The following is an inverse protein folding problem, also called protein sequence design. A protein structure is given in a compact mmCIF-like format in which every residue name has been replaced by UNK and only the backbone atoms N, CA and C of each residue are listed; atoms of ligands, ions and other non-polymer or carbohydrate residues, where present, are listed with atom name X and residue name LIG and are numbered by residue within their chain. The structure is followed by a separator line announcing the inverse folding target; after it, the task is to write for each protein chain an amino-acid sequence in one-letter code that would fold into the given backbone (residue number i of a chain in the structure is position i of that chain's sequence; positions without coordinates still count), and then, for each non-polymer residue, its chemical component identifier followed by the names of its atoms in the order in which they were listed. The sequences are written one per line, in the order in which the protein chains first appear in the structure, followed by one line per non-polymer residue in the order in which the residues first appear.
data_IF_697290214734
#
_entry.id   IF_697290214734
#
_cell.length_a   1.000
_cell.length_b   1.000
_cell.length_c   1.000
_cell.angle_alpha   90.00
_cell.angle_beta   90.00
_cell.angle_gamma   90.00
#
_symmetry.space_group_name_H-M   'P 1'
#
loop_
_entity.id
_entity.type
_entity.pdbx_description
1 polymer ?
#
# COMPACT_ATOMS: atom_id res chain seq x y z
N UNK A 1 -10.15 -5.47 -0.72
CA UNK A 1 -10.11 -4.64 -1.21
C UNK A 1 -9.65 -4.61 -2.84
N UNK A 2 -10.76 -3.95 -3.85
CA UNK A 2 -10.35 -4.14 -5.12
C UNK A 2 -9.15 -3.29 -5.24
N UNK A 3 -8.57 -3.37 -6.42
CA UNK A 3 -7.26 -3.27 -6.56
C UNK A 3 -7.75 -1.60 -7.52
N UNK A 4 -8.57 -1.50 -7.96
CA UNK A 4 -9.07 -0.44 -8.58
C UNK A 4 -9.69 0.61 -7.41
N UNK A 5 -10.32 0.56 -6.68
CA UNK A 5 -10.17 1.23 -5.15
C UNK A 5 -8.72 1.75 -4.93
N UNK A 6 -8.06 0.72 -4.72
CA UNK A 6 -6.50 1.98 -4.15
C UNK A 6 -5.61 2.44 -5.16
N UNK A 7 -6.18 2.32 -6.58
CA UNK A 7 -5.48 2.70 -7.78
C UNK A 7 -6.35 4.44 -7.58
N UNK A 8 -7.37 4.51 -7.30
CA UNK A 8 -8.14 5.52 -7.13
C UNK A 8 -8.19 6.21 -6.18
N UNK A 9 -7.70 6.07 -5.25
CA UNK A 9 -7.06 6.53 -3.83
C UNK A 9 -5.80 7.50 -4.06
N UNK A 10 -4.98 6.44 -4.98
CA UNK A 10 -3.47 7.06 -5.37
C UNK A 10 -3.82 8.08 -6.40
N UNK A 11 -4.39 8.23 -7.41
CA UNK A 11 -4.74 9.43 -8.27
C UNK A 11 -5.35 10.24 -7.16
N UNK A 12 -6.58 10.15 -6.35
CA UNK A 12 -7.04 11.60 -5.79
C UNK A 12 -6.29 12.14 -5.21
N UNK A 13 -4.81 11.33 -4.30
CA UNK A 13 -3.61 11.43 -3.72
C UNK A 13 -2.65 12.33 -4.43
N UNK A 14 -2.25 11.87 -5.56
CA UNK A 14 -1.86 12.74 -6.90
C UNK A 14 -2.43 13.68 -6.77
N UNK A 15 -3.53 13.52 -7.06
CA UNK A 15 -4.37 14.93 -7.89
C UNK A 15 -4.29 16.48 -6.36
N UNK A 16 -4.75 15.95 -5.28
CA UNK A 16 -4.67 16.78 -4.54
C UNK A 16 -3.45 17.57 -4.51
N UNK A 17 -2.24 17.29 -4.77
CA UNK A 17 -1.08 17.59 -4.70
C UNK A 17 -0.85 18.64 -5.70
N UNK A 18 -1.52 18.51 -6.42
CA UNK A 18 -1.69 19.92 -7.84
C UNK A 18 -1.97 20.80 -7.69
N UNK A 19 -1.91 21.51 -7.12
CA UNK A 19 -2.54 23.02 -6.00
C UNK A 19 -2.06 23.81 -7.91
N UNK A 20 -2.12 23.65 -8.72
CA UNK A 20 -1.92 24.10 -10.37
C UNK A 20 -3.04 23.75 -11.02
N UNK A 21 -3.96 22.77 -10.83
CA UNK A 21 -4.68 22.13 -11.67
C UNK A 21 -4.89 21.63 -13.02
N UNK A 22 -3.07 21.47 -12.96
CA UNK A 22 -2.45 20.64 -14.53
C UNK A 22 -2.42 19.52 -13.47
N UNK A 23 -2.92 18.42 -14.23
CA UNK A 23 -2.76 17.27 -14.36
C UNK A 23 -2.32 16.91 -15.52
N UNK A 24 -0.60 16.63 -15.50
CA UNK A 24 -0.17 16.73 -16.90
C UNK A 24 -0.17 14.96 -17.13
N UNK A 25 -0.60 14.27 -16.16
CA UNK A 25 0.29 12.77 -16.10
C UNK A 25 -1.21 11.62 -17.50
N UNK A 26 -0.23 11.14 -17.78
CA UNK A 26 -0.93 10.08 -18.78
C UNK A 26 -1.49 9.10 -18.33
N UNK A 27 -2.48 9.41 -17.59
CA UNK A 27 -3.29 8.42 -17.01
C UNK A 27 -3.65 6.76 -17.66
N UNK A 28 -3.33 6.45 -19.14
CA UNK A 28 -3.30 5.18 -19.47
C UNK A 28 -2.30 4.58 -19.12
N UNK A 29 -1.22 5.38 -19.18
CA UNK A 29 -0.01 4.51 -19.10
C UNK A 29 0.19 4.12 -17.12
N UNK A 30 -0.91 5.29 -16.40
CA UNK A 30 -0.63 4.72 -15.17
C UNK A 30 -1.71 3.42 -14.83
N UNK A 31 -2.59 3.55 -15.63
CA UNK A 31 -3.45 2.24 -15.49
C UNK A 31 -3.16 1.07 -16.07
N UNK A 32 -2.33 0.90 -16.65
CA UNK A 32 -1.75 -0.28 -18.00
C UNK A 32 -0.89 -0.45 -16.49
N UNK A 33 0.00 -0.06 -16.36
CA UNK A 33 1.34 -0.43 -14.66
C UNK A 33 0.82 -0.36 -13.61
N UNK A 34 -0.33 0.09 -13.36
CA UNK A 34 -0.46 0.04 -11.71
C UNK A 34 -0.93 -1.71 -11.23
N UNK A 35 -1.40 -2.73 -12.17
CA UNK A 35 -1.54 -4.12 -11.60
C UNK A 35 0.13 -4.57 -11.32
N UNK A 36 1.16 -4.30 -11.82
CA UNK A 36 2.34 -5.24 -11.69
C UNK A 36 3.11 -4.05 -10.62
N UNK A 37 2.52 -2.71 -10.34
CA UNK A 37 3.02 -1.98 -9.64
C UNK A 37 2.24 -2.52 -8.03
N UNK A 38 1.59 -2.63 -8.11
CA UNK A 38 0.04 -3.41 -7.09
C UNK A 38 0.68 -4.48 -6.40
N UNK A 39 1.47 -5.61 -7.34
CA UNK A 39 1.56 -6.59 -6.43
C UNK A 39 3.21 -6.68 -6.21
N UNK A 40 4.12 -5.86 -6.31
CA UNK A 40 5.44 -5.43 -6.08
C UNK A 40 5.35 -4.89 -4.63
N UNK A 41 4.39 -3.79 -4.47
CA UNK A 41 3.60 -3.53 -3.18
C UNK A 41 3.26 -4.35 -2.17
N UNK A 42 2.70 -5.45 -2.67
CA UNK A 42 2.26 -6.31 -1.95
C UNK A 42 2.93 -7.39 -1.52
N UNK A 43 4.25 -7.48 -2.30
CA UNK A 43 5.29 -8.30 -2.03
C UNK A 43 6.70 -7.46 -1.15
N UNK A 44 6.32 -6.33 -1.21
CA UNK A 44 7.24 -5.20 0.02
C UNK A 44 6.09 -5.72 1.50
N UNK A 45 5.02 -5.58 1.33
CA UNK A 45 4.03 -5.87 2.66
C UNK A 45 3.45 -7.46 2.67
N UNK A 46 4.47 -8.27 2.55
CA UNK A 46 3.66 -9.47 2.70
C UNK A 46 4.26 -10.22 3.90
N UNK A 47 5.27 -9.75 4.83
CA UNK A 47 5.92 -10.02 6.31
C UNK A 47 4.41 -8.98 6.88
N UNK A 48 4.41 -8.00 6.79
CA UNK A 48 3.21 -7.11 7.38
C UNK A 48 2.54 -7.84 7.90
N UNK A 49 1.29 -8.11 5.84
CA UNK A 49 0.18 -9.05 6.08
C UNK A 49 0.28 -10.20 7.08
N UNK A 50 1.68 -10.96 7.21
CA UNK A 50 1.73 -12.09 7.99
C UNK A 50 1.15 -11.42 9.45
N UNK A 51 2.04 -10.95 9.89
CA UNK A 51 2.13 -10.11 11.18
C UNK A 51 0.76 -9.93 11.50
N UNK A 52 0.37 -8.92 10.92
CA UNK A 52 -1.11 -8.59 10.81
C UNK A 52 -1.91 -9.66 11.33
N UNK A 53 -1.86 -10.79 10.26
CA UNK A 53 -2.80 -11.98 10.30
C UNK A 53 -2.39 -12.95 11.42
N UNK A 54 -1.09 -12.29 12.19
CA UNK A 54 -0.59 -13.25 12.92
C UNK A 54 -0.11 -14.95 12.69
N UNK A 55 0.60 -14.78 11.81
CA UNK A 55 1.00 -15.98 11.06
C UNK A 55 2.59 -16.34 11.88
N UNK A 56 2.60 -17.49 12.32
CA UNK A 56 4.32 -17.42 12.69
C UNK A 56 4.84 -18.00 11.19
N UNK A 57 6.35 -17.08 11.64
CA UNK A 57 7.38 -16.74 10.45
C UNK A 57 7.55 -18.24 9.49
N UNK A 58 7.64 -19.29 10.61
CA UNK A 58 7.85 -20.54 9.70
C UNK A 58 6.87 -21.19 8.88
N UNK A 59 5.62 -20.70 9.26
CA UNK A 59 3.99 -20.96 8.32
C UNK A 59 4.16 -19.73 7.05
N UNK A 60 4.80 -18.91 6.66
CA UNK A 60 4.59 -17.80 5.83
C UNK A 60 4.52 -18.37 4.50
N UNK A 61 3.49 -18.30 3.77
CA UNK A 61 3.32 -18.32 2.18
C UNK A 61 3.95 -17.60 1.43
N UNK A 62 4.89 -17.86 1.38
CA UNK A 62 5.65 -16.55 -0.31
C UNK A 62 4.87 -16.62 -1.16
N UNK A 63 4.25 -17.32 -1.78
CA UNK A 63 3.45 -17.36 -2.72
C UNK A 63 2.14 -16.94 -2.81
N UNK A 64 1.70 -15.81 -3.17
CA UNK A 64 0.45 -15.18 -3.06
C UNK A 64 0.00 -15.01 -4.43
N UNK A 65 -1.53 -15.10 -4.52
CA UNK A 65 -1.95 -15.22 -6.36
C UNK A 65 -2.15 -13.19 -6.51
N UNK A 66 -0.86 -13.05 -7.73
CA UNK A 66 -0.69 -11.86 -7.82
C UNK A 66 -1.96 -11.28 -8.49
N UNK A 67 -2.70 -10.30 -8.80
CA UNK A 67 -3.34 -9.48 -9.70
C UNK A 67 -3.01 -9.00 -10.72
N UNK A 68 -4.28 -9.19 -11.88
CA UNK A 68 -3.73 -9.46 -13.18
C UNK A 68 -4.69 -8.37 -13.55
N UNK A 69 -5.75 -7.47 -13.45
CA UNK A 69 -6.53 -6.53 -13.65
C UNK A 69 -7.25 -5.73 -12.34
N UNK A 70 -7.63 -4.48 -12.41
CA UNK A 70 -7.63 -3.66 -11.99
C UNK A 70 -8.91 -3.97 -10.92
N UNK A 71 -9.67 -5.27 -11.84
CA UNK A 71 -10.68 -5.78 -11.50
C UNK A 71 -10.81 -6.55 -10.23
N UNK A 72 -9.48 -7.40 -9.88
CA UNK A 72 -8.78 -8.25 -9.29
C UNK A 72 -9.06 -7.87 -7.54
N UNK A 73 -8.90 -8.48 -6.47
CA UNK A 73 -9.09 -8.28 -5.31
C UNK A 73 -7.52 -8.17 -4.75
N UNK A 74 -7.16 -7.02 -3.93
CA UNK A 74 -5.89 -7.51 -3.19
C UNK A 74 -5.46 -8.19 -2.21
N UNK A 75 -4.31 -8.87 -2.48
CA UNK A 75 -4.59 -10.56 -1.53
C UNK A 75 -3.66 -9.97 -0.09
N UNK A 76 -4.39 -8.30 0.47
CA UNK A 76 -3.80 -7.55 1.73
C UNK A 76 -4.98 -8.02 2.63
N UNK A 77 -4.69 -7.81 3.74
CA UNK A 77 -5.75 -7.02 4.73
C UNK A 77 -6.12 -5.88 4.48
N UNK A 78 -7.41 -5.49 4.68
CA UNK A 78 -7.76 -4.71 4.79
C UNK A 78 -7.14 -3.28 5.01
N UNK A 79 -6.74 -3.46 6.35
CA UNK A 79 -6.05 -2.67 6.99
C UNK A 79 -4.18 -1.82 6.20
N UNK A 80 -4.02 -2.63 5.57
CA UNK A 80 -2.76 -2.81 4.86
C UNK A 80 -3.33 -1.84 3.11
N UNK A 81 -4.38 -2.72 2.45
CA UNK A 81 -4.77 -2.94 1.39
C UNK A 81 -5.28 -1.27 1.18
N UNK A 82 -5.87 -0.67 2.03
CA UNK A 82 -6.39 0.31 1.91
C UNK A 82 -5.72 1.43 3.12
N UNK A 83 -5.13 1.38 3.84
CA UNK A 83 -4.29 2.28 5.02
C UNK A 83 -3.11 2.89 4.59
N UNK A 84 -2.16 1.98 3.83
CA UNK A 84 -0.90 1.95 3.36
C UNK A 84 -0.79 1.69 2.18
N UNK A 85 -0.98 0.73 0.87
CA UNK A 85 -0.88 0.24 -0.60
C UNK A 85 -1.04 1.58 -1.28
N UNK A 86 -2.04 2.63 -0.86
CA UNK A 86 -2.07 3.34 -1.80
C UNK A 86 -1.06 4.61 -1.79
N UNK A 87 -0.47 4.79 -0.40
CA UNK A 87 0.83 5.58 -0.68
C UNK A 87 2.19 5.61 -1.23
N UNK A 88 2.12 4.30 -1.12
CA UNK A 88 3.19 3.85 -2.27
C UNK A 88 2.75 3.28 -3.58
N UNK A 89 1.53 3.11 -4.00
CA UNK A 89 1.13 3.13 -5.74
C UNK A 89 1.36 4.36 -6.07
N UNK A 90 0.92 5.50 -5.07
CA UNK A 90 0.65 6.99 -5.46
C UNK A 90 2.38 7.18 -5.91
N UNK A 91 3.43 7.13 -5.06
CA UNK A 91 4.85 7.33 -5.13
C UNK A 91 5.61 6.40 -6.32
N UNK A 92 5.09 4.97 -6.65
CA UNK A 92 5.48 4.39 -7.55
C UNK A 92 5.05 5.28 -8.65
N UNK A 93 3.46 5.63 -9.13
CA UNK A 93 3.19 5.67 -10.38
C UNK A 93 3.58 7.42 -10.66
N UNK A 94 4.50 8.37 -9.63
CA UNK A 94 4.46 9.54 -10.60
C UNK A 94 6.33 9.95 -9.93
N UNK A 95 6.73 8.80 -9.85
CA UNK A 95 8.50 8.57 -9.23
C UNK A 95 9.52 9.40 -10.54
N UNK A 96 9.41 8.86 -11.18
CA UNK A 96 9.90 9.62 -12.95
C UNK A 96 9.59 11.07 -13.19
N UNK A 97 8.42 11.30 -13.06
CA UNK A 97 7.92 12.45 -13.44
C UNK A 97 7.95 13.33 -12.14
N UNK A 98 7.90 13.26 -11.01
CA UNK A 98 7.88 14.07 -10.00
C UNK A 98 9.05 13.38 -8.55
N UNK A 99 10.04 13.33 -8.34
CA UNK A 99 10.71 12.44 -7.84
C UNK A 99 10.60 13.31 -5.97
N UNK A 100 10.35 14.46 -5.89
CA UNK A 100 10.16 14.98 -4.46
C UNK A 100 8.77 14.56 -3.92
N UNK A 101 7.91 14.43 -4.69
CA UNK A 101 6.48 14.22 -4.54
C UNK A 101 6.42 12.58 -4.53
N UNK A 102 7.02 11.68 -4.84
CA UNK A 102 7.47 10.57 -4.63
C UNK A 102 7.95 9.85 -3.66
N UNK A 103 8.63 11.24 -3.09
CA UNK A 103 9.70 10.86 -1.71
C UNK A 103 8.49 11.23 -0.85
N UNK A 104 7.77 12.38 -1.30
CA UNK A 104 6.64 12.47 -0.04
C UNK A 104 5.73 11.27 0.29
N UNK A 105 5.00 10.93 -0.55
CA UNK A 105 4.66 9.78 -0.40
C UNK A 105 5.13 8.38 0.05
N UNK A 106 5.83 8.36 -0.64
CA UNK A 106 6.84 7.28 0.37
C UNK A 106 7.13 7.28 1.77
N UNK A 107 7.10 8.46 1.70
CA UNK A 107 7.39 8.67 3.80
C UNK A 107 6.03 8.28 4.51
N UNK A 108 5.02 9.25 3.72
CA UNK A 108 3.55 8.60 4.39
C UNK A 108 3.38 6.78 3.93
N UNK A 109 3.99 6.40 3.32
CA UNK A 109 3.45 5.24 3.36
C UNK A 109 4.46 4.41 4.16
N UNK A 110 5.48 4.40 4.61
CA UNK A 110 6.55 3.96 5.38
C UNK A 110 6.03 4.35 6.79
N UNK A 111 5.36 5.63 7.23
CA UNK A 111 4.96 5.40 8.53
C UNK A 111 3.37 5.18 8.61
N UNK A 112 2.79 5.02 7.65
CA UNK A 112 1.20 4.75 7.51
C UNK A 112 1.43 2.84 7.86
N UNK A 113 2.68 2.63 7.37
CA UNK A 113 2.76 0.83 7.76
C UNK A 113 3.12 0.54 8.96
N UNK A 114 4.15 0.89 9.40
CA UNK A 114 4.72 1.59 10.78
C UNK A 114 3.44 1.36 11.61
N UNK A 115 2.63 1.97 11.86
CA UNK A 115 1.05 2.79 12.77
C UNK A 115 0.81 1.06 11.97
N UNK A 116 0.21 1.11 11.46
CA UNK A 116 -0.58 -0.15 11.37
C UNK A 116 -0.16 -1.63 11.83
N UNK A 117 1.17 -1.81 11.69
CA UNK A 117 1.82 -3.15 12.19
C UNK A 117 1.95 -2.96 13.88
N UNK A 118 2.50 -1.32 14.19
CA UNK A 118 2.57 -1.38 15.92
C UNK A 118 0.79 -1.42 15.99
N UNK A 119 0.11 -1.09 15.70
CA UNK A 119 -1.35 -1.31 15.91
C UNK A 119 -1.80 -2.71 16.41
N UNK A 120 -1.30 -3.70 15.62
CA UNK A 120 -1.77 -4.66 15.57
C UNK A 120 -0.88 -5.82 16.27
N UNK A 121 0.48 -5.20 16.41
CA UNK A 121 1.44 -6.33 17.56
C UNK A 121 1.09 -5.20 18.93
N UNK A 122 0.47 -4.61 19.31
CA UNK A 122 0.18 -3.67 20.22
C UNK A 122 -1.51 -4.63 20.64
N UNK A 123 -1.79 -4.84 19.89
CA UNK A 123 -3.99 -5.55 20.12
C UNK A 123 -3.28 -6.82 20.66
N UNK A 124 -2.37 -7.55 19.55
CA UNK A 124 -1.88 -9.21 20.04
C UNK A 124 -1.21 -9.23 21.39
N UNK A 125 -0.18 -8.53 22.24
CA UNK A 125 0.42 -8.28 23.12
C UNK A 125 -0.34 -7.23 24.34
N UNK A 126 -1.18 -6.92 24.03
CA UNK A 126 -1.77 -5.90 25.21
C UNK A 126 -2.06 -6.50 26.09
N UNK A 127 -2.74 -7.84 26.55
CA UNK A 127 -2.78 -8.46 28.32
C UNK A 127 -1.31 -8.35 28.57
N UNK A 128 -0.51 -8.48 28.06
CA UNK A 128 0.87 -8.71 29.21
C UNK A 128 1.31 -6.89 28.83
N UNK A 129 1.12 -6.08 28.27
CA UNK A 129 1.29 -4.98 28.41
C UNK A 129 0.46 -4.18 29.51
N UNK A 130 -0.81 -4.93 29.59
CA UNK A 130 -1.44 -4.35 31.27
C UNK A 130 -0.72 -4.95 32.25
N UNK A 131 0.26 -5.62 31.96
CA UNK A 131 1.00 -5.95 33.67
C UNK A 131 1.91 -5.67 33.68
N UNK A 132 2.09 -4.11 33.46
CA UNK A 132 3.55 -3.54 33.56
C UNK A 132 2.51 -1.90 33.75
#
# INVERSE_FOLDING_TARGET
MKARQAYERALALINERDSGGAYHTDVADFEKNAPELINSIVTLLWVDECIVRNIAMREINWNFEPIRTLDDEIPLHEALASGVLPFALASFLILEEDSERADYFYRLYTNARSAVVSAFVSAEHGSVRDIY
#
